data_IF_509780432394
#
_entry.id   IF_509780432394
#
_cell.length_a   1.000
_cell.length_b   1.000
_cell.length_c   1.000
_cell.angle_alpha   90.00
_cell.angle_beta   90.00
_cell.angle_gamma   90.00
#
_symmetry.space_group_name_H-M   'P 1'
#
loop_
_entity.id
_entity.type
_entity.pdbx_description
1 polymer ?
#
# COMPACT_ATOMS: atom_id res chain seq x y z
N UNK A 1 -33.39 -9.35 15.87
CA UNK A 1 -32.42 -8.44 15.44
C UNK A 1 -31.53 -9.09 14.01
N UNK A 2 -31.42 -9.44 13.06
CA UNK A 2 -30.79 -10.00 12.07
C UNK A 2 -29.35 -9.36 12.19
N UNK A 3 -28.12 -9.77 12.34
CA UNK A 3 -26.89 -9.47 12.08
C UNK A 3 -26.81 -9.13 10.52
N UNK A 4 -26.21 -8.26 10.50
CA UNK A 4 -25.94 -8.09 8.61
C UNK A 4 -24.67 -8.97 8.80
N UNK A 5 -24.40 -10.08 8.30
CA UNK A 5 -23.09 -10.81 8.07
C UNK A 5 -22.80 -10.57 6.48
N UNK A 6 -21.77 -10.24 6.63
CA UNK A 6 -20.98 -10.07 5.44
C UNK A 6 -20.34 -11.29 4.56
N UNK A 7 -21.11 -11.41 3.46
CA UNK A 7 -21.33 -13.27 2.75
C UNK A 7 -19.70 -12.51 1.25
N UNK A 8 -19.86 -11.53 1.39
CA UNK A 8 -18.48 -11.32 0.15
C UNK A 8 -17.30 -12.53 -0.02
N UNK A 9 -16.83 -13.27 1.30
CA UNK A 9 -16.01 -14.28 0.99
C UNK A 9 -16.34 -15.31 0.32
N UNK A 10 -17.39 -15.69 1.30
CA UNK A 10 -18.37 -16.74 -0.17
C UNK A 10 -18.19 -17.14 -1.28
N UNK A 11 -19.42 -15.63 -1.79
CA UNK A 11 -19.19 -15.41 -3.23
C UNK A 11 -17.59 -15.25 -3.71
N UNK A 12 -16.86 -14.44 -3.67
CA UNK A 12 -15.66 -14.21 -3.96
C UNK A 12 -15.06 -15.58 -4.31
N UNK A 13 -15.58 -16.58 -3.55
CA UNK A 13 -14.68 -18.22 -3.72
C UNK A 13 -15.58 -19.29 -4.71
N UNK A 14 -16.94 -18.81 -4.61
CA UNK A 14 -18.14 -19.28 -5.33
C UNK A 14 -17.72 -19.29 -6.39
N UNK A 15 -16.96 -17.85 -7.02
CA UNK A 15 -17.20 -17.33 -8.53
C UNK A 15 -15.75 -18.32 -8.95
N UNK A 16 -15.02 -18.73 -8.54
CA UNK A 16 -13.83 -19.56 -8.95
C UNK A 16 -14.15 -20.71 -8.58
N UNK A 17 -15.33 -21.57 -8.37
CA UNK A 17 -15.76 -22.92 -8.31
C UNK A 17 -16.86 -23.40 -9.68
N UNK A 18 -16.31 -23.07 -10.76
CA UNK A 18 -17.44 -23.30 -11.98
C UNK A 18 -17.80 -24.91 -11.45
N UNK A 19 -19.30 -24.70 -12.09
CA UNK A 19 -20.03 -25.72 -11.52
C UNK A 19 -20.73 -26.22 -10.14
N UNK A 20 -20.03 -25.51 -9.11
CA UNK A 20 -20.44 -25.27 -7.30
C UNK A 20 -21.41 -24.47 -7.61
N UNK A 21 -22.70 -25.01 -6.79
CA UNK A 21 -23.85 -24.07 -6.78
C UNK A 21 -23.95 -23.62 -5.08
N UNK A 22 -24.85 -22.50 -4.73
CA UNK A 22 -24.88 -21.63 -3.28
C UNK A 22 -25.89 -22.78 -2.28
N UNK A 23 -26.81 -23.06 -2.83
CA UNK A 23 -27.51 -23.29 -2.03
C UNK A 23 -27.15 -25.47 -1.76
N UNK A 24 -26.34 -25.90 -2.90
CA UNK A 24 -25.76 -27.23 -2.21
C UNK A 24 -24.53 -27.25 -1.66
N UNK A 25 -23.83 -26.07 -1.71
CA UNK A 25 -22.48 -25.99 -0.48
C UNK A 25 -23.20 -25.65 0.99
N UNK A 26 -23.97 -24.99 1.18
CA UNK A 26 -24.79 -24.35 2.27
C UNK A 26 -25.37 -25.75 2.61
N UNK A 27 -26.30 -26.06 1.99
CA UNK A 27 -26.74 -27.58 2.71
C UNK A 27 -25.89 -28.84 2.95
N UNK A 28 -25.11 -28.87 2.50
CA UNK A 28 -23.64 -29.77 2.71
C UNK A 28 -23.21 -29.89 3.96
N UNK A 29 -22.58 -28.22 4.13
CA UNK A 29 -22.19 -28.04 5.80
C UNK A 29 -23.21 -27.59 6.67
N UNK A 30 -24.35 -27.63 6.53
CA UNK A 30 -25.38 -27.53 7.64
C UNK A 30 -25.89 -29.11 7.66
N UNK A 31 -25.89 -29.95 6.87
CA UNK A 31 -26.52 -31.25 7.05
C UNK A 31 -28.04 -31.31 6.33
N UNK A 32 -28.46 -30.41 5.64
CA UNK A 32 -29.67 -30.59 5.43
C UNK A 32 -30.62 -29.29 6.06
N UNK A 33 -29.89 -28.62 7.58
CA UNK A 33 -30.59 -27.80 7.97
C UNK A 33 -31.11 -26.81 7.32
N UNK A 34 -30.34 -26.08 6.14
CA UNK A 34 -30.82 -24.66 5.48
C UNK A 34 -29.97 -25.08 4.52
N UNK A 35 -30.29 -24.06 3.26
CA UNK A 35 -30.07 -23.77 1.83
C UNK A 35 -29.48 -22.06 2.21
N UNK A 36 -29.82 -21.46 2.63
CA UNK A 36 -29.78 -20.10 3.01
C UNK A 36 -28.35 -19.46 4.66
N UNK A 37 -27.31 -18.67 3.47
CA UNK A 37 -26.06 -18.07 4.36
C UNK A 37 -26.41 -17.60 5.72
N UNK A 38 -27.55 -16.91 6.03
CA UNK A 38 -27.97 -16.11 6.97
C UNK A 38 -28.17 -17.29 7.95
N UNK A 39 -28.84 -18.69 7.69
CA UNK A 39 -29.21 -19.56 8.75
C UNK A 39 -28.05 -20.31 9.13
N UNK A 40 -26.86 -20.21 8.42
CA UNK A 40 -25.63 -21.41 9.07
C UNK A 40 -25.05 -20.51 10.48
N UNK A 41 -24.66 -21.03 11.56
CA UNK A 41 -23.69 -21.05 12.51
C UNK A 41 -22.56 -20.68 11.81
N UNK A 42 -21.77 -19.49 12.86
CA UNK A 42 -20.32 -19.14 12.16
C UNK A 42 -19.52 -20.17 11.96
N UNK A 43 -19.55 -21.28 12.40
CA UNK A 43 -18.36 -22.61 12.65
C UNK A 43 -18.64 -23.20 11.34
N UNK A 44 -19.88 -23.28 10.85
CA UNK A 44 -20.82 -24.39 9.72
C UNK A 44 -19.82 -22.96 8.38
N UNK A 45 -20.06 -22.03 8.63
CA UNK A 45 -19.72 -20.77 7.62
C UNK A 45 -18.06 -20.42 7.19
N UNK A 46 -17.58 -20.55 8.21
CA UNK A 46 -16.38 -20.69 8.69
C UNK A 46 -15.43 -21.51 7.56
N UNK A 47 -16.14 -23.12 8.46
CA UNK A 47 -15.66 -24.64 7.27
C UNK A 47 -15.99 -23.90 6.55
N UNK A 48 -17.07 -24.11 5.68
CA UNK A 48 -16.83 -24.07 4.49
C UNK A 48 -16.40 -22.96 3.66
N UNK A 49 -16.40 -21.80 4.07
CA UNK A 49 -15.30 -20.54 3.48
C UNK A 49 -13.97 -21.45 3.39
N UNK A 50 -13.43 -22.04 4.39
CA UNK A 50 -12.00 -22.97 4.73
C UNK A 50 -11.67 -23.51 3.29
N UNK A 51 -12.64 -24.55 3.42
CA UNK A 51 -12.62 -25.60 2.43
C UNK A 51 -12.39 -25.02 0.95
N UNK A 52 -13.47 -24.57 0.77
CA UNK A 52 -13.74 -23.72 -0.72
C UNK A 52 -12.03 -23.04 -1.03
N UNK A 53 -11.41 -22.18 0.22
CA UNK A 53 -10.58 -21.72 -0.37
C UNK A 53 -8.82 -22.91 -0.64
N UNK A 54 -9.39 -23.66 0.25
CA UNK A 54 -8.33 -25.03 -0.52
C UNK A 54 -8.62 -25.36 -1.86
N UNK A 55 -9.91 -25.62 -1.86
CA UNK A 55 -10.00 -26.13 -3.13
C UNK A 55 -9.57 -25.09 -4.36
N UNK A 56 -9.94 -23.90 -4.33
CA UNK A 56 -9.93 -23.09 -5.32
C UNK A 56 -8.32 -22.78 -5.65
N UNK A 57 -7.79 -22.70 -4.33
CA UNK A 57 -6.02 -22.48 -4.30
C UNK A 57 -5.88 -21.17 -4.10
N UNK A 58 -6.80 -20.30 -3.50
CA UNK A 58 -7.49 -18.69 -2.92
C UNK A 58 -6.25 -18.57 -1.85
N UNK A 59 -6.17 -19.47 -0.87
CA UNK A 59 -4.93 -19.78 0.17
C UNK A 59 -3.88 -19.09 -0.02
N UNK A 60 -3.22 -20.00 -1.12
CA UNK A 60 -1.68 -20.37 -1.47
C UNK A 60 -1.70 -19.14 -2.93
N UNK A 61 -2.46 -18.66 -2.97
CA UNK A 61 -2.60 -17.54 -3.80
C UNK A 61 -2.37 -16.38 -3.05
N UNK A 62 -2.83 -16.17 -1.96
CA UNK A 62 -3.42 -14.89 -1.25
C UNK A 62 -2.04 -15.17 -0.02
N UNK A 63 -1.55 -16.18 0.21
CA UNK A 63 -0.18 -16.44 0.77
C UNK A 63 0.96 -16.06 0.26
N UNK A 64 0.96 -16.45 -1.03
CA UNK A 64 2.06 -15.59 -1.93
C UNK A 64 2.38 -14.69 -2.50
N UNK A 65 1.02 -13.39 -2.24
CA UNK A 65 0.99 -12.22 -2.67
C UNK A 65 1.04 -11.60 -0.92
N UNK A 66 0.58 -12.21 0.43
CA UNK A 66 1.63 -11.71 1.48
C UNK A 66 2.97 -11.47 1.80
N UNK A 67 3.47 -12.87 1.07
CA UNK A 67 4.82 -13.05 1.22
C UNK A 67 5.91 -12.37 0.39
N UNK A 68 5.00 -12.45 -0.75
CA UNK A 68 5.44 -11.14 -1.79
C UNK A 68 5.73 -9.54 -1.18
N UNK A 69 4.82 -9.18 -0.94
CA UNK A 69 4.24 -7.88 -0.04
C UNK A 69 5.23 -7.60 0.93
N UNK A 70 5.26 -8.33 1.99
CA UNK A 70 6.33 -8.66 3.00
C UNK A 70 7.83 -8.72 2.58
N UNK A 71 7.76 -9.12 1.74
CA UNK A 71 9.47 -9.55 0.83
C UNK A 71 9.71 -7.78 0.35
N UNK A 72 9.01 -7.34 -0.24
CA UNK A 72 8.86 -6.04 -0.93
C UNK A 72 9.08 -5.16 0.12
N UNK A 73 8.09 -4.86 1.27
CA UNK A 73 8.34 -4.08 1.94
C UNK A 73 9.51 -4.11 2.85
N UNK A 74 10.26 -5.01 2.87
CA UNK A 74 11.15 -5.11 3.91
C UNK A 74 12.56 -4.35 3.16
N UNK A 75 12.14 -4.44 2.10
CA UNK A 75 13.66 -4.14 0.88
C UNK A 75 13.46 -2.78 0.84
N UNK A 76 11.96 -1.87 0.83
CA UNK A 76 12.22 -0.79 0.87
C UNK A 76 12.27 0.33 1.83
N UNK A 77 12.19 -0.52 3.22
CA UNK A 77 12.53 -0.27 4.62
C UNK A 77 13.75 -0.21 4.82
N UNK A 78 14.60 -1.27 4.55
CA UNK A 78 16.10 -1.22 4.25
C UNK A 78 16.87 -0.32 3.41
N UNK A 79 16.16 0.31 2.51
CA UNK A 79 16.54 1.25 1.55
C UNK A 79 16.12 2.27 1.83
N UNK A 80 14.90 2.42 2.64
CA UNK A 80 15.20 3.86 3.47
C UNK A 80 16.18 4.16 4.60
N UNK A 81 16.33 3.23 5.30
CA UNK A 81 17.01 3.22 6.21
C UNK A 81 18.84 3.68 5.86
N UNK A 82 18.89 2.61 4.75
CA UNK A 82 19.98 3.23 4.23
C UNK A 82 20.48 4.53 3.38
N UNK A 83 19.06 5.47 3.59
CA UNK A 83 19.14 6.64 3.00
C UNK A 83 19.02 7.76 4.51
N UNK A 84 18.97 7.06 5.90
CA UNK A 84 18.84 8.18 7.11
C UNK A 84 17.51 8.37 7.32
N UNK A 85 16.45 7.63 6.93
CA UNK A 85 14.89 7.77 7.17
C UNK A 85 14.93 6.76 8.57
N UNK A 86 14.41 7.22 9.66
CA UNK A 86 14.53 6.36 11.09
C UNK A 86 13.38 5.55 10.28
N UNK A 87 13.36 4.02 10.83
CA UNK A 87 12.09 2.90 10.05
C UNK A 87 11.72 2.39 11.37
N UNK A 88 12.14 2.83 12.75
CA UNK A 88 11.69 2.48 14.15
C UNK A 88 10.30 3.66 13.94
N UNK A 89 10.03 4.96 13.67
CA UNK A 89 9.03 5.79 13.31
C UNK A 89 8.13 5.82 12.70
N UNK A 90 7.03 4.84 12.34
CA UNK A 90 6.22 4.79 12.12
C UNK A 90 5.26 5.63 11.27
N UNK A 91 5.37 7.02 11.80
CA UNK A 91 4.75 8.26 11.14
C UNK A 91 6.33 8.80 10.74
N UNK A 92 7.32 8.28 10.42
CA UNK A 92 8.60 9.29 9.91
C UNK A 92 8.47 8.64 8.14
N UNK A 93 8.00 7.28 8.35
CA UNK A 93 8.23 6.42 7.59
C UNK A 93 6.99 6.48 6.58
N UNK A 94 5.63 7.00 7.15
CA UNK A 94 4.37 7.04 6.31
C UNK A 94 4.85 8.48 5.82
N UNK A 95 5.22 9.65 6.50
CA UNK A 95 5.26 10.95 5.83
C UNK A 95 6.29 11.09 4.72
N UNK A 96 7.67 10.49 4.78
CA UNK A 96 8.51 10.05 3.43
C UNK A 96 7.55 9.28 2.52
N UNK A 97 6.91 8.12 2.65
CA UNK A 97 6.16 8.08 1.74
C UNK A 97 4.86 8.70 0.93
N UNK A 98 4.61 9.34 1.64
CA UNK A 98 3.13 10.45 1.42
C UNK A 98 3.95 11.67 0.74
N UNK A 99 5.30 11.93 -0.15
CA UNK A 99 5.82 12.54 -0.97
C UNK A 99 5.31 11.98 -2.32
N UNK A 100 4.83 13.23 -2.96
CA UNK A 100 4.32 12.45 -4.17
C UNK A 100 5.39 12.17 -5.50
N UNK A 101 6.21 12.50 -4.92
CA UNK A 101 7.59 12.28 -5.81
C UNK A 101 7.98 11.04 -5.74
N UNK A 102 7.39 10.03 -4.83
CA UNK A 102 8.22 8.81 -3.92
C UNK A 102 6.36 8.36 -4.26
N UNK A 103 5.82 7.94 -3.78
CA UNK A 103 4.33 7.03 -4.18
C UNK A 103 3.43 8.36 -3.67
N UNK A 104 3.19 9.16 -2.66
CA UNK A 104 1.50 10.04 -2.12
C UNK A 104 0.41 9.39 -1.54
N UNK A 105 1.43 7.97 -0.67
CA UNK A 105 0.41 7.33 -0.21
C UNK A 105 1.10 6.87 1.44
N UNK A 106 0.52 6.69 2.62
CA UNK A 106 1.17 6.07 3.64
C UNK A 106 1.40 5.12 3.55
N UNK A 107 2.77 4.34 3.56
CA UNK A 107 3.26 3.08 3.55
C UNK A 107 2.56 1.74 3.63
N UNK A 108 1.68 1.85 4.49
CA UNK A 108 0.50 0.09 4.70
C UNK A 108 -0.07 0.72 3.46
N UNK A 109 -0.43 1.51 3.17
CA UNK A 109 -1.50 1.01 1.73
C UNK A 109 -0.67 1.35 0.53
N UNK A 110 0.29 0.76 0.52
CA UNK A 110 1.35 0.74 -0.93
C UNK A 110 1.38 -0.61 -1.35
N UNK A 111 0.52 -0.41 -2.54
CA UNK A 111 0.81 -2.08 -3.04
C UNK A 111 1.88 -2.73 -3.89
N UNK A 112 1.96 -4.33 -4.34
CA UNK A 112 2.95 -4.63 -4.75
C UNK A 112 3.96 -3.91 -6.22
N UNK A 113 3.57 -3.34 -6.88
CA UNK A 113 3.57 -2.63 -7.87
C UNK A 113 4.64 -1.23 -7.62
N UNK A 114 3.72 -0.62 -6.75
CA UNK A 114 4.02 0.77 -5.91
C UNK A 114 5.23 0.62 -5.66
N UNK A 115 5.57 -0.66 -4.37
CA UNK A 115 6.50 -0.74 -3.59
C UNK A 115 7.89 -1.33 -4.38
N UNK A 116 7.63 -1.79 -5.66
CA UNK A 116 8.52 -1.69 -7.10
C UNK A 116 9.13 -0.56 -7.57
N UNK A 117 8.40 0.19 -7.75
CA UNK A 117 8.29 1.33 -8.22
C UNK A 117 9.02 2.36 -6.99
N UNK A 118 9.08 2.02 -5.79
CA UNK A 118 9.42 2.83 -4.90
C UNK A 118 11.04 2.49 -4.38
N UNK A 119 11.44 1.05 -4.54
CA UNK A 119 12.68 0.43 -4.35
C UNK A 119 13.49 0.88 -5.73
N UNK A 120 13.12 1.21 -6.49
CA UNK A 120 13.66 1.84 -7.97
C UNK A 120 14.29 3.32 -7.82
N UNK A 121 13.08 4.11 -7.04
CA UNK A 121 13.23 5.18 -6.92
C UNK A 121 14.28 5.82 -5.89
N UNK A 122 14.26 4.91 -4.48
CA UNK A 122 15.08 4.69 -3.60
C UNK A 122 16.68 4.64 -3.96
N UNK A 123 16.53 3.65 -5.22
CA UNK A 123 18.36 3.17 -5.44
C UNK A 123 18.37 4.38 -6.24
N UNK A 124 17.98 5.10 -7.05
CA UNK A 124 18.19 6.27 -7.42
C UNK A 124 18.66 7.47 -6.80
N UNK A 125 17.82 7.64 -5.70
CA UNK A 125 18.36 8.49 -4.83
C UNK A 125 19.47 7.88 -4.48
N UNK A 126 20.00 6.92 -4.15
CA UNK A 126 20.94 6.72 -3.33
C UNK A 126 22.04 6.67 -3.89
N UNK A 127 22.58 6.97 -5.32
CA UNK A 127 23.29 6.08 -6.76
C UNK A 127 23.65 8.01 -6.63
N UNK A 128 22.47 8.81 -6.48
CA UNK A 128 22.61 9.50 -6.86
C UNK A 128 23.21 11.15 -5.62
N UNK A 129 23.85 10.32 -4.51
CA UNK A 129 24.06 11.05 -3.41
C UNK A 129 23.68 10.90 -2.30
N UNK A 130 22.54 10.66 -2.48
CA UNK A 130 21.27 10.12 -1.34
C UNK A 130 20.58 11.04 -0.79
N UNK A 131 19.72 11.54 0.12
CA UNK A 131 18.36 12.50 0.29
C UNK A 131 19.60 13.68 0.31
N UNK A 132 19.73 14.70 -0.62
CA UNK A 132 19.80 15.87 -1.03
C UNK A 132 19.17 16.77 0.30
N UNK A 133 19.58 17.80 1.24
CA UNK A 133 18.95 18.86 1.90
C UNK A 133 18.49 19.59 1.22
N UNK A 134 17.13 20.00 1.71
CA UNK A 134 16.67 21.41 0.76
C UNK A 134 17.72 22.63 1.90
N UNK A 135 18.48 22.99 1.27
CA UNK A 135 18.90 24.37 1.53
C UNK A 135 17.76 25.37 1.19
N UNK A 136 17.51 25.96 2.11
CA UNK A 136 16.47 26.96 1.81
C UNK A 136 17.40 27.96 0.90
N UNK A 137 16.92 28.66 -0.17
CA UNK A 137 17.26 29.73 -1.24
C UNK A 137 17.48 30.59 0.25
N UNK A 138 19.10 31.07 0.36
CA UNK A 138 19.45 32.20 0.50
C UNK A 138 19.43 33.47 -0.17
N UNK A 139 19.00 34.34 0.10
CA UNK A 139 18.02 35.30 -0.81
C UNK A 139 19.47 36.08 -0.74
N UNK A 140 19.57 36.39 -2.18
CA UNK A 140 21.45 36.76 -2.19
C UNK A 140 21.05 38.15 -2.74
N UNK A 141 21.16 39.16 -0.80
CA UNK A 141 21.11 40.75 -1.24
C UNK A 141 22.10 41.06 -2.54
N UNK A 142 21.88 41.31 -3.52
CA UNK A 142 22.93 42.05 -4.23
C UNK A 142 22.46 43.66 -3.68
N UNK A 143 23.88 44.54 -3.33
CA UNK A 143 23.48 45.39 -3.02
C UNK A 143 24.16 46.32 -4.02
N UNK A 144 22.99 47.14 -4.53
CA UNK A 144 23.31 48.00 -5.96
C UNK A 144 24.35 49.24 -5.28
N UNK A 145 25.82 49.74 -5.98
CA UNK A 145 25.98 50.52 -5.66
C UNK A 145 25.71 51.88 -6.60
N UNK A 146 24.54 52.63 -6.48
CA UNK A 146 24.66 53.39 -7.10
C UNK A 146 25.36 55.14 -6.90
N UNK A 147 26.44 55.06 -8.18
CA UNK A 147 27.26 56.73 -8.31
C UNK A 147 26.28 57.45 -8.97
N UNK A 148 26.01 58.54 -8.63
CA UNK A 148 25.63 59.95 -9.11
C UNK A 148 27.01 60.38 -10.19
N UNK A 149 25.99 60.32 -11.55
CA UNK A 149 26.98 61.05 -12.74
C UNK A 149 26.33 62.32 -12.32
N UNK A 150 26.73 63.50 -12.00
CA UNK A 150 26.75 65.39 -12.19
C UNK A 150 27.14 65.30 -13.63
N UNK A 151 26.52 65.38 -14.54
CA UNK A 151 27.13 66.15 -15.94
C UNK A 151 25.69 67.16 -16.30
N UNK A 152 25.75 68.46 -15.25
CA UNK A 152 25.00 69.48 -15.95
C UNK A 152 26.83 70.25 -16.47
N UNK A 153 26.46 70.64 -17.90
CA UNK A 153 26.73 72.22 -18.60
C UNK A 153 25.98 72.06 -19.93
N UNK A 154 25.11 72.60 -20.10
CA UNK A 154 24.88 73.31 -21.89
C UNK A 154 24.16 74.42 -21.49
N UNK A 155 24.80 75.50 -20.79
CA UNK A 155 24.85 76.48 -22.59
C UNK A 155 25.32 78.05 -21.31
#
# INVERSE_FOLDING_TARGET
MGEDRNYARFYTLLKKMPGADKETLVEQYTHGRTTHLRDTSMQEYNTMCNDMERVTGFDKHREAIHKELKRRRSVCLKLMQQLGVDTTDWVRVDNFCMNPRLVGKPFRKIDIEELESLAVKLRTIKRKGGLKSKQQPVEQKTSFICVPIDSTIEN
#
